data_IF_345961241204
#
_entry.id   IF_345961241204
#
_cell.length_a   1.000
_cell.length_b   1.000
_cell.length_c   1.000
_cell.angle_alpha   90.00
_cell.angle_beta   90.00
_cell.angle_gamma   90.00
#
_symmetry.space_group_name_H-M   'P 1'
#
loop_
_entity.id
_entity.type
_entity.pdbx_description
1 polymer ?
#
# COMPACT_ATOMS: atom_id res chain seq x y z
N UNK A 1 3.26 -10.09 12.04
CA UNK A 1 2.02 -9.48 12.54
C UNK A 1 1.68 -9.47 13.52
N UNK A 2 1.19 -8.89 14.02
CA UNK A 2 0.39 -8.72 15.59
C UNK A 2 -1.35 -8.43 15.19
N UNK A 3 -1.89 -9.30 16.71
CA UNK A 3 -3.33 -9.81 16.24
C UNK A 3 -3.65 -8.19 16.99
N UNK A 4 -3.45 -7.50 18.08
CA UNK A 4 -3.52 -6.02 18.44
C UNK A 4 -2.89 -4.80 18.34
N UNK A 5 -3.52 -3.79 17.82
CA UNK A 5 -2.84 -2.77 17.62
C UNK A 5 -1.84 -1.93 18.52
N UNK A 6 -1.86 -2.65 19.45
CA UNK A 6 -1.24 -2.09 20.59
C UNK A 6 0.38 -2.54 20.88
N UNK A 7 0.49 -3.25 20.55
CA UNK A 7 1.76 -3.99 20.52
C UNK A 7 2.31 -4.06 19.14
N UNK A 8 1.89 -3.84 18.30
CA UNK A 8 2.39 -3.16 16.82
C UNK A 8 3.81 -2.20 17.08
N UNK A 9 4.73 -2.13 16.21
CA UNK A 9 5.69 -1.92 16.30
C UNK A 9 5.89 -0.74 15.29
N UNK A 10 5.40 -1.16 13.87
CA UNK A 10 5.22 -0.78 12.70
C UNK A 10 3.28 -0.87 12.00
N UNK A 11 2.51 0.32 11.91
CA UNK A 11 1.19 0.27 11.47
C UNK A 11 0.99 1.03 10.33
N UNK A 12 0.92 0.16 9.27
CA UNK A 12 0.60 0.36 8.09
C UNK A 12 -0.70 0.86 7.27
N UNK A 13 -1.06 1.52 7.38
CA UNK A 13 -2.14 2.25 6.55
C UNK A 13 -2.56 2.23 4.95
N UNK A 14 -3.36 1.18 4.77
CA UNK A 14 -3.31 1.14 3.02
C UNK A 14 -4.32 2.29 2.64
N UNK A 15 -4.39 2.86 1.76
CA UNK A 15 -5.92 4.26 1.55
C UNK A 15 -6.24 4.02 0.46
N UNK A 16 -7.06 4.95 -0.05
CA UNK A 16 -7.84 5.23 -0.77
C UNK A 16 -8.29 6.83 -0.99
N UNK A 17 -8.04 7.38 -2.45
CA UNK A 17 -8.35 8.59 -2.51
C UNK A 17 -9.45 9.11 -3.17
N UNK A 18 -9.86 7.64 -4.25
CA UNK A 18 -11.48 7.83 -4.91
C UNK A 18 -12.91 8.54 -3.89
N UNK A 19 -13.20 7.93 -2.94
CA UNK A 19 -14.38 8.23 -2.17
C UNK A 19 -13.60 8.97 -0.79
N UNK A 20 -14.96 10.14 -0.58
CA UNK A 20 -14.37 11.21 0.73
C UNK A 20 -14.62 10.12 1.34
N UNK A 21 -15.07 9.15 1.61
CA UNK A 21 -15.77 8.48 2.90
C UNK A 21 -14.35 7.96 3.07
N UNK A 22 -13.70 7.24 2.29
CA UNK A 22 -12.85 6.50 2.84
C UNK A 22 -11.76 7.25 3.39
N UNK A 23 -11.34 8.54 2.86
CA UNK A 23 -10.02 9.21 3.38
C UNK A 23 -10.48 10.38 4.54
N UNK A 24 -11.83 10.12 4.97
CA UNK A 24 -12.32 10.86 6.54
C UNK A 24 -12.03 9.76 7.36
N UNK A 25 -11.97 8.03 7.32
CA UNK A 25 -11.92 7.07 7.85
C UNK A 25 -10.36 6.84 7.90
N UNK A 26 -9.86 7.32 7.29
CA UNK A 26 -8.21 7.37 6.95
C UNK A 26 -7.67 8.62 8.24
N UNK A 27 -8.14 9.96 8.03
CA UNK A 27 -7.80 10.69 9.30
C UNK A 27 -8.28 10.71 10.84
N UNK A 28 -9.42 9.43 10.70
CA UNK A 28 -9.86 9.26 11.76
C UNK A 28 -8.61 8.13 12.67
N UNK A 29 -8.56 7.10 11.79
CA UNK A 29 -7.68 6.19 12.54
C UNK A 29 -6.36 6.80 12.56
N UNK A 30 -6.09 7.60 12.04
CA UNK A 30 -4.66 8.42 11.58
C UNK A 30 -4.63 9.02 13.43
N UNK A 31 -6.09 9.67 13.73
CA UNK A 31 -5.83 9.99 14.73
C UNK A 31 -5.68 9.59 16.21
N UNK A 32 -6.29 8.04 15.74
CA UNK A 32 -6.14 6.89 16.86
C UNK A 32 -4.53 6.36 16.91
N UNK A 33 -4.22 6.33 16.05
CA UNK A 33 -2.56 6.15 15.80
C UNK A 33 -1.61 7.02 16.73
N UNK A 34 -2.02 8.59 16.28
CA UNK A 34 -0.95 9.29 17.10
C UNK A 34 -1.52 8.97 18.56
N UNK A 35 -2.54 9.29 18.95
CA UNK A 35 -2.99 8.99 20.61
C UNK A 35 -1.75 7.87 21.13
N UNK A 36 -1.93 6.90 20.92
CA UNK A 36 -1.51 5.68 21.02
C UNK A 36 0.31 6.04 20.95
N UNK A 37 0.69 6.34 20.13
CA UNK A 37 2.12 6.96 19.91
C UNK A 37 2.71 7.87 20.57
N UNK A 38 1.49 8.36 21.06
CA UNK A 38 1.53 9.92 22.49
C UNK A 38 1.74 8.87 23.96
N UNK A 39 0.79 8.12 24.40
CA UNK A 39 1.09 7.23 25.42
C UNK A 39 2.45 6.26 25.46
N UNK A 40 2.61 5.37 24.12
CA UNK A 40 3.77 4.97 24.38
C UNK A 40 5.16 5.46 24.28
N UNK A 41 5.40 7.12 23.91
CA UNK A 41 6.33 7.90 23.61
C UNK A 41 6.48 8.33 25.20
N UNK A 42 5.70 8.39 26.52
CA UNK A 42 6.08 8.73 27.55
C UNK A 42 7.24 7.63 28.44
N UNK A 43 7.91 9.02 29.04
CA UNK A 43 9.59 8.05 29.76
C UNK A 43 8.67 6.69 30.90
N UNK A 44 7.42 6.82 31.36
CA UNK A 44 7.24 5.56 32.07
C UNK A 44 6.92 4.38 30.87
N UNK A 45 6.50 4.64 29.48
CA UNK A 45 6.41 3.44 29.12
C UNK A 45 7.79 3.27 28.23
N UNK A 46 8.86 4.14 27.97
CA UNK A 46 10.29 3.92 27.88
C UNK A 46 11.07 3.39 28.92
N UNK A 47 10.77 3.64 30.12
CA UNK A 47 11.27 2.77 31.20
C UNK A 47 10.59 1.15 30.91
N UNK A 48 9.93 0.93 30.64
CA UNK A 48 9.07 -0.57 30.35
C UNK A 48 9.21 -0.99 29.23
N UNK A 49 10.53 -0.41 28.24
CA UNK A 49 10.71 -0.91 26.90
C UNK A 49 9.84 -1.10 26.21
N UNK A 50 8.82 -0.13 25.98
CA UNK A 50 7.67 0.25 25.26
C UNK A 50 8.85 1.24 24.19
N UNK A 51 8.30 1.20 22.74
CA UNK A 51 8.56 1.97 21.60
C UNK A 51 7.35 2.25 21.15
N UNK A 52 7.11 3.58 20.62
CA UNK A 52 6.07 4.28 20.01
C UNK A 52 6.32 3.64 18.84
N UNK A 53 5.11 3.47 17.98
CA UNK A 53 4.98 2.41 16.53
C UNK A 53 5.45 4.07 15.80
N UNK A 54 5.40 3.04 14.66
CA UNK A 54 6.15 3.75 13.15
C UNK A 54 5.37 3.47 12.63
N UNK A 55 4.42 5.33 11.98
CA UNK A 55 2.87 4.88 11.61
C UNK A 55 2.82 5.13 10.00
N UNK A 56 2.79 4.41 8.86
CA UNK A 56 2.71 4.69 7.61
C UNK A 56 1.41 5.01 7.00
N UNK A 57 2.00 5.89 6.04
CA UNK A 57 0.35 5.85 4.81
C UNK A 57 1.04 5.25 3.59
N UNK A 58 -0.04 4.49 2.96
CA UNK A 58 -0.10 3.69 1.57
C UNK A 58 -0.61 4.39 0.69
N UNK A 59 -0.48 4.14 -0.59
CA UNK A 59 -1.74 4.35 -1.76
C UNK A 59 -2.26 5.19 -2.28
N UNK A 60 -2.83 5.36 -3.20
CA UNK A 60 -3.33 6.51 -3.73
C UNK A 60 -3.45 7.84 -2.60
N UNK A 61 -4.08 7.92 -1.60
CA UNK A 61 -3.87 9.05 -0.84
C UNK A 61 -2.47 9.43 0.13
N UNK A 62 -1.80 8.68 0.00
CA UNK A 62 -0.54 9.03 0.20
C UNK A 62 0.27 9.63 -1.00
N UNK A 63 -0.18 9.03 -2.18
CA UNK A 63 0.37 9.92 -3.72
C UNK A 63 -0.61 11.27 -3.80
N UNK A 64 -1.90 11.25 -3.48
CA UNK A 64 -2.50 12.75 -3.23
C UNK A 64 -2.01 14.04 -2.53
N UNK A 65 -2.00 13.36 -1.56
CA UNK A 65 -1.39 14.43 -0.24
C UNK A 65 -0.76 14.49 -0.05
N UNK A 66 0.62 13.47 -0.53
CA UNK A 66 1.82 14.05 0.09
C UNK A 66 2.79 14.57 1.16
N UNK A 67 2.93 15.76 1.08
CA UNK A 67 3.88 16.15 2.01
C UNK A 67 2.62 16.58 3.21
N UNK A 68 1.19 17.12 2.74
CA UNK A 68 0.35 17.42 3.59
C UNK A 68 0.35 16.14 4.80
N UNK A 69 0.61 14.80 4.66
CA UNK A 69 0.40 14.10 5.80
C UNK A 69 1.38 14.33 6.49
N UNK A 70 2.51 14.60 5.99
CA UNK A 70 3.89 14.73 7.08
C UNK A 70 3.42 15.79 7.80
N UNK A 71 2.77 16.87 7.21
CA UNK A 71 2.71 17.97 8.13
C UNK A 71 1.84 18.02 8.87
N UNK A 72 0.39 17.06 8.95
CA UNK A 72 -0.37 16.48 9.41
C UNK A 72 0.02 16.26 11.30
N UNK A 73 0.44 17.38 11.80
CA UNK A 73 0.65 17.05 13.40
C UNK A 73 1.39 15.67 13.46
N UNK A 74 2.36 15.32 13.41
CA UNK A 74 3.36 14.26 13.37
C UNK A 74 2.67 12.84 13.27
N UNK A 75 1.86 13.03 12.83
CA UNK A 75 0.56 11.88 12.74
C UNK A 75 1.68 10.44 12.01
N UNK A 76 1.96 11.11 11.11
CA UNK A 76 2.80 10.16 10.27
C UNK A 76 4.16 10.02 9.88
N UNK A 77 4.66 8.96 10.06
CA UNK A 77 6.53 8.65 9.93
C UNK A 77 6.65 8.74 8.65
N UNK A 78 6.07 7.57 7.75
CA UNK A 78 6.53 7.61 6.50
C UNK A 78 4.83 7.56 5.73
N UNK A 79 5.22 8.52 4.00
CA UNK A 79 4.29 7.97 2.91
C UNK A 79 4.78 7.42 1.80
N UNK A 80 3.97 6.49 1.62
CA UNK A 80 4.43 5.78 0.45
C UNK A 80 3.25 5.50 -0.92
N UNK A 81 3.95 6.16 -1.94
CA UNK A 81 2.69 6.20 -3.12
C UNK A 81 2.70 5.04 -3.56
N UNK A 82 1.47 4.24 -4.98
CA UNK A 82 0.99 3.32 -5.17
C UNK A 82 2.18 2.14 -5.26
N UNK A 83 3.19 2.90 -5.91
CA UNK A 83 4.26 1.78 -6.96
C UNK A 83 5.53 1.78 -6.03
N UNK A 84 5.62 2.97 -5.04
CA UNK A 84 6.54 2.91 -4.19
C UNK A 84 6.37 1.85 -3.28
N UNK A 85 6.10 0.80 -3.30
CA UNK A 85 5.81 0.07 -2.13
C UNK A 85 6.94 -1.10 -1.65
N UNK A 86 7.81 -0.97 -2.50
CA UNK A 86 9.14 -1.68 -2.43
C UNK A 86 10.09 -0.94 -1.83
N UNK A 87 10.35 0.12 -1.91
CA UNK A 87 10.76 0.92 -1.06
C UNK A 87 10.66 1.47 0.57
N UNK A 88 9.31 0.34 0.72
CA UNK A 88 8.80 0.97 2.40
C UNK A 88 10.35 0.32 3.41
N UNK A 89 10.89 -1.13 3.01
CA UNK A 89 11.84 -1.57 3.93
C UNK A 89 13.04 -0.33 4.30
N UNK A 90 13.61 -0.08 3.47
CA UNK A 90 14.55 1.22 3.39
C UNK A 90 13.91 2.49 4.38
N UNK A 91 12.45 3.11 3.76
CA UNK A 91 11.76 4.25 4.40
C UNK A 91 11.88 3.56 6.16
N UNK A 92 11.28 2.44 6.23
CA UNK A 92 11.12 2.24 7.36
C UNK A 92 12.41 2.46 8.50
N UNK A 93 13.60 1.70 7.68
CA UNK A 93 14.72 2.65 8.67
C UNK A 93 15.47 3.62 8.61
N UNK A 94 15.28 3.90 7.95
CA UNK A 94 15.53 5.94 7.37
C UNK A 94 14.81 6.36 8.76
N UNK A 95 13.57 6.17 9.31
CA UNK A 95 12.46 6.51 10.35
C UNK A 95 12.52 5.82 11.67
N UNK A 96 13.35 4.72 11.57
CA UNK A 96 13.60 3.74 13.54
C UNK A 96 14.65 4.87 13.73
N UNK A 97 14.32 5.35 15.06
CA UNK A 97 14.77 6.45 16.28
C UNK A 97 16.52 5.74 16.29
N UNK A 98 17.38 6.21 15.76
CA UNK A 98 18.67 5.75 16.31
C UNK A 98 19.00 6.90 17.57
N UNK A 99 18.61 7.68 17.65
CA UNK A 99 19.06 8.47 18.38
C UNK A 99 18.37 10.02 19.05
N UNK A 100 17.27 10.07 18.68
CA UNK A 100 15.96 10.75 19.46
C UNK A 100 15.24 12.06 18.74
N UNK A 101 15.84 11.47 17.24
CA UNK A 101 14.91 12.39 16.23
C UNK A 101 14.26 11.55 15.44
N UNK A 102 13.04 11.57 15.70
CA UNK A 102 12.31 10.97 14.11
C UNK A 102 11.84 11.15 13.02
N UNK A 103 12.86 10.83 12.23
CA UNK A 103 12.63 11.17 10.73
C UNK A 103 11.14 11.09 10.13
N UNK A 104 11.32 11.48 9.25
CA UNK A 104 9.87 11.67 8.15
C UNK A 104 10.53 10.76 7.06
N UNK A 105 9.55 9.89 6.07
CA UNK A 105 10.40 9.11 4.83
C UNK A 105 9.28 9.57 4.05
N UNK A 106 9.28 9.91 2.48
CA UNK A 106 8.71 9.47 1.94
C UNK A 106 8.65 9.05 0.35
N UNK A 107 7.75 8.09 -0.26
CA UNK A 107 8.25 8.32 -1.68
C UNK A 107 7.01 8.12 -2.30
N UNK A 108 6.37 8.93 -3.38
CA UNK A 108 5.02 9.30 -3.98
C UNK A 108 5.91 9.30 -5.24
N UNK A 109 6.54 8.58 -5.45
CA UNK A 109 7.01 8.27 -6.92
C UNK A 109 6.22 7.32 -8.05
N UNK A 110 5.70 7.67 -8.95
CA UNK A 110 4.87 6.64 -10.08
C UNK A 110 5.54 6.00 -11.08
N UNK A 111 5.61 4.72 -10.78
CA UNK A 111 6.60 3.90 -11.85
C UNK A 111 5.73 3.85 -13.17
N UNK A 112 7.17 3.68 -14.28
CA UNK A 112 6.69 3.35 -15.87
C UNK A 112 6.16 1.55 -16.23
N UNK A 113 6.97 1.33 -15.51
CA UNK A 113 7.15 -0.34 -15.46
C UNK A 113 6.91 -1.26 -14.17
N UNK A 114 5.99 -0.74 -13.38
CA UNK A 114 5.48 -2.06 -12.50
C UNK A 114 4.39 -2.28 -12.38
N UNK A 115 4.12 -3.34 -12.45
CA UNK A 115 2.89 -4.23 -12.68
C UNK A 115 2.54 -5.84 -11.53
N UNK A 116 3.41 -5.61 -10.53
CA UNK A 116 3.03 -6.61 -9.62
C UNK A 116 3.43 -8.35 -10.20
N UNK A 117 4.30 -8.25 -11.78
CA UNK A 117 5.07 -9.22 -11.90
C UNK A 117 5.51 -10.70 -11.37
N UNK A 118 6.58 -9.52 -10.41
CA UNK A 118 7.63 -10.84 -9.70
C UNK A 118 7.21 -10.84 -8.06
N UNK A 119 5.84 -10.51 -7.76
CA UNK A 119 5.41 -10.41 -6.55
C UNK A 119 4.46 -11.39 -6.61
N UNK A 120 4.32 -12.56 -5.33
CA UNK A 120 3.93 -13.43 -5.15
C UNK A 120 2.66 -13.05 -3.85
N UNK A 121 1.63 -12.59 -3.73
CA UNK A 121 0.42 -12.51 -2.54
C UNK A 121 0.56 -13.05 -1.65
N UNK A 122 1.00 -13.35 -0.30
CA UNK A 122 0.63 -14.23 0.97
C UNK A 122 -0.76 -14.25 1.22
N UNK A 123 -1.57 -14.68 0.92
CA UNK A 123 -2.75 -14.81 1.33
C UNK A 123 -3.18 -15.79 2.58
N UNK A 124 -3.65 -14.95 3.38
CA UNK A 124 -4.17 -15.85 5.15
C UNK A 124 -5.68 -16.14 4.90
N UNK A 125 -5.55 -17.62 5.14
CA UNK A 125 -6.50 -18.61 5.35
C UNK A 125 -6.84 -19.17 4.03
N UNK A 126 -5.78 -19.90 3.35
CA UNK A 126 -5.57 -20.54 2.15
C UNK A 126 -5.87 -21.46 1.84
N UNK A 127 -7.22 -21.99 2.36
CA UNK A 127 -7.53 -23.46 2.50
C UNK A 127 -8.80 -23.31 2.60
N UNK A 128 -10.13 -23.41 1.72
CA UNK A 128 -11.45 -23.26 2.10
C UNK A 128 -11.93 -21.55 1.43
N UNK A 129 -11.13 -21.10 0.71
CA UNK A 129 -11.89 -19.34 -0.24
C UNK A 129 -11.97 -20.14 -1.24
N UNK A 130 -13.15 -20.07 -1.77
CA UNK A 130 -13.51 -20.44 -3.31
C UNK A 130 -12.89 -19.38 -4.43
N UNK A 131 -12.72 -18.35 -3.87
CA UNK A 131 -12.24 -16.69 -4.84
C UNK A 131 -10.89 -16.06 -4.36
N UNK A 132 -10.12 -15.85 -5.15
CA UNK A 132 -8.66 -15.51 -5.11
C UNK A 132 -9.20 -13.86 -6.37
N UNK A 133 -8.37 -12.63 -5.99
CA UNK A 133 -8.32 -11.42 -6.72
C UNK A 133 -6.84 -11.76 -7.40
N UNK A 134 -6.59 -11.32 -8.51
CA UNK A 134 -4.89 -11.81 -9.73
C UNK A 134 -5.29 -10.26 -10.02
N UNK A 135 -4.37 -9.57 -9.42
CA UNK A 135 -4.04 -7.91 -10.43
C UNK A 135 -3.05 -8.12 -11.77
N UNK A 136 -3.69 -7.75 -12.87
CA UNK A 136 -3.97 -7.91 -14.01
C UNK A 136 -3.32 -6.91 -14.77
N UNK A 137 -3.47 -5.31 -14.03
CA UNK A 137 -3.04 -4.12 -14.73
C UNK A 137 -2.65 -3.14 -13.76
N UNK A 138 -2.20 -1.85 -13.67
CA UNK A 138 -1.87 -1.01 -13.16
C UNK A 138 -2.18 0.45 -14.12
N UNK A 139 -2.77 1.59 -12.94
CA UNK A 139 -2.48 2.63 -14.11
C UNK A 139 -4.13 2.43 -15.11
N UNK A 140 -4.50 4.22 -15.60
CA UNK A 140 -5.47 4.01 -16.60
C UNK A 140 -5.37 5.16 -17.58
N UNK A 141 -5.37 5.40 -18.90
CA UNK A 141 -5.17 6.14 -19.89
C UNK A 141 -6.77 6.88 -20.10
N UNK A 142 -7.86 6.32 -19.37
CA UNK A 142 -8.86 7.30 -20.03
C UNK A 142 -8.62 8.37 -19.23
N UNK A 143 -9.14 9.95 -19.37
CA UNK A 143 -9.01 11.06 -18.93
C UNK A 143 -10.62 11.48 -18.34
N UNK A 144 -11.30 10.58 -17.70
CA UNK A 144 -13.02 10.92 -17.21
C UNK A 144 -12.86 12.14 -16.50
N UNK A 145 -13.65 12.93 -16.67
CA UNK A 145 -13.96 14.05 -15.98
C UNK A 145 -14.06 13.95 -14.55
N UNK A 146 -14.35 12.96 -13.61
CA UNK A 146 -14.40 12.83 -12.75
C UNK A 146 -13.50 11.76 -11.60
N UNK A 147 -12.54 11.56 -12.98
CA UNK A 147 -11.41 10.09 -12.19
C UNK A 147 -10.04 10.72 -11.83
N UNK A 148 -9.63 10.33 -10.68
CA UNK A 148 -8.37 10.94 -10.19
C UNK A 148 -7.56 9.72 -10.70
N UNK A 149 -7.95 8.85 -11.09
CA UNK A 149 -7.35 7.57 -11.02
C UNK A 149 -5.88 8.02 -12.20
N UNK A 150 -5.59 8.61 -13.19
CA UNK A 150 -4.61 8.99 -14.27
C UNK A 150 -3.28 9.43 -13.40
N UNK A 151 -3.48 10.59 -12.02
CA UNK A 151 -2.88 11.61 -11.42
C UNK A 151 -2.44 10.46 -10.77
N UNK A 152 -2.92 9.56 -10.11
CA UNK A 152 -2.50 8.71 -8.21
C UNK A 152 -2.25 6.85 -8.59
N UNK A 153 -2.42 6.89 -9.77
CA UNK A 153 -1.73 5.41 -10.08
C UNK A 153 -0.66 5.56 -11.75
N UNK A 154 -0.80 6.61 -12.06
CA UNK A 154 -0.08 6.99 -13.24
C UNK A 154 -0.69 6.06 -14.30
N UNK A 155 0.08 6.02 -15.55
CA UNK A 155 -0.61 5.53 -17.24
C UNK A 155 -0.61 4.22 -16.81
N UNK A 156 -1.47 3.54 -17.67
CA UNK A 156 -2.11 2.09 -18.08
C UNK A 156 -0.54 1.08 -18.20
N UNK A 157 -0.44 0.47 -17.35
CA UNK A 157 0.37 -0.18 -17.71
C UNK A 157 0.47 -2.18 -17.20
N UNK A 158 -0.17 -3.58 -17.95
CA UNK A 158 -0.27 -4.79 -18.30
C UNK A 158 0.52 -5.26 -17.36
N UNK A 159 0.24 -6.36 -16.25
CA UNK A 159 1.17 -7.28 -16.46
C UNK A 159 1.69 -8.69 -17.29
N UNK A 160 2.64 -9.08 -17.41
CA UNK A 160 2.62 -9.94 -18.49
C UNK A 160 1.64 -10.91 -18.56
N UNK A 161 1.22 -11.72 -19.22
CA UNK A 161 0.10 -12.86 -19.33
C UNK A 161 0.98 -13.90 -19.07
N UNK A 162 2.15 -14.39 -18.95
CA UNK A 162 2.84 -15.48 -18.41
C UNK A 162 2.17 -15.24 -17.03
N UNK A 163 3.12 -14.17 -16.53
CA UNK A 163 2.79 -13.79 -15.32
C UNK A 163 1.67 -13.85 -14.53
N UNK A 164 0.59 -13.51 -15.17
CA UNK A 164 -0.92 -13.56 -15.05
C UNK A 164 -1.20 -15.05 -14.58
N UNK A 165 -0.61 -16.13 -15.73
CA UNK A 165 -1.15 -17.41 -16.03
C UNK A 165 -0.83 -18.20 -14.67
N UNK A 166 1.01 -17.86 -14.15
CA UNK A 166 1.44 -18.59 -13.58
C UNK A 166 0.76 -18.55 -12.10
N UNK A 167 0.28 -17.30 -11.44
CA UNK A 167 -0.66 -17.26 -10.52
C UNK A 167 -1.52 -17.60 -10.25
N UNK A 168 -2.54 -17.64 -11.83
CA UNK A 168 -3.42 -18.12 -11.59
C UNK A 168 -3.80 -19.74 -11.51
N UNK A 169 -2.60 -20.37 -12.19
CA UNK A 169 -2.09 -21.77 -11.65
C UNK A 169 -1.93 -22.53 -10.56
N UNK A 170 -1.33 -21.54 -9.56
CA UNK A 170 -0.54 -21.18 -8.40
C UNK A 170 -1.99 -21.33 -7.52
N UNK A 171 -2.76 -20.77 -7.90
CA UNK A 171 -4.29 -20.68 -7.05
C UNK A 171 -4.88 -21.84 -7.27
N UNK A 172 -5.39 -22.10 -8.20
CA UNK A 172 -5.75 -23.38 -8.68
C UNK A 172 -5.11 -24.78 -7.97
N UNK A 173 -3.73 -24.69 -8.23
CA UNK A 173 -3.33 -25.91 -7.68
C UNK A 173 -3.42 -25.47 -5.35
N UNK A 174 -3.27 -24.13 -5.28
CA UNK A 174 -3.70 -23.99 -3.79
C UNK A 174 -5.56 -24.38 -3.58
N UNK A 175 -6.38 -24.72 -4.29
CA UNK A 175 -7.57 -25.31 -4.27
C UNK A 175 -8.91 -23.96 -4.57
N UNK A 176 -8.33 -23.08 -4.71
CA UNK A 176 -9.04 -22.17 -5.29
C UNK A 176 -10.28 -22.21 -6.60
N UNK A 177 -11.19 -22.30 -6.64
CA UNK A 177 -12.05 -22.58 -7.81
C UNK A 177 -12.39 -21.30 -8.24
N UNK A 178 -12.36 -19.88 -8.46
CA UNK A 178 -12.81 -19.09 -8.80
C UNK A 178 -11.75 -17.51 -8.84
N UNK A 179 -11.10 -16.90 -9.93
CA UNK A 179 -9.91 -15.83 -9.93
C UNK A 179 -10.83 -14.81 -10.69
N UNK A 180 -10.76 -14.12 -10.27
CA UNK A 180 -11.22 -12.58 -10.21
C UNK A 180 -10.35 -11.59 -10.66
N UNK A 181 -10.05 -11.27 -12.31
CA UNK A 181 -9.22 -10.18 -12.52
C UNK A 181 -9.47 -8.83 -12.09
N UNK A 182 -8.32 -8.17 -11.71
CA UNK A 182 -8.07 -6.74 -11.04
C UNK A 182 -7.37 -6.02 -11.92
N UNK A 183 -8.10 -5.05 -12.12
CA UNK A 183 -7.59 -3.77 -13.02
C UNK A 183 -8.58 -2.38 -12.95
N UNK A 184 -7.75 -1.09 -12.99
CA UNK A 184 -8.63 -0.04 -13.23
C UNK A 184 -9.75 -0.12 -14.46
N UNK A 185 -9.25 -0.55 -15.79
CA UNK A 185 -10.02 -0.49 -16.80
C UNK A 185 -9.52 -2.13 -17.25
N UNK A 186 -10.00 -3.18 -16.87
CA UNK A 186 -10.16 -4.76 -17.11
C UNK A 186 -10.08 -4.75 -19.23
N UNK A 187 -10.90 -4.28 -19.36
CA UNK A 187 -11.08 -4.20 -21.13
C UNK A 187 -10.10 -3.69 -21.54
N UNK A 188 -9.53 -2.92 -21.16
CA UNK A 188 -7.75 -2.25 -21.94
C UNK A 188 -6.78 -3.08 -21.74
N UNK A 189 -6.96 -4.20 -20.86
CA UNK A 189 -5.47 -5.28 -20.85
C UNK A 189 -5.03 -5.62 -21.96
N UNK A 190 -4.06 -5.90 -22.00
CA UNK A 190 -2.91 -6.17 -23.43
C UNK A 190 -1.51 -6.40 -22.98
N UNK A 191 -1.54 -8.08 -23.14
CA UNK A 191 -0.02 -8.40 -23.38
C UNK A 191 1.01 -7.66 -24.34
N UNK A 192 1.76 -6.91 -23.72
CA UNK A 192 2.74 -6.19 -24.65
C UNK A 192 3.89 -7.10 -25.48
N UNK A 193 4.15 -8.41 -24.77
CA UNK A 193 5.21 -9.35 -24.74
C UNK A 193 6.54 -8.97 -24.37
N UNK A 194 7.34 -9.54 -24.51
CA UNK A 194 8.87 -8.95 -24.79
C UNK A 194 8.84 -8.46 -26.10
N UNK A 195 7.96 -8.09 -26.84
CA UNK A 195 7.72 -8.22 -28.11
C UNK A 195 7.25 -6.80 -28.40
N UNK A 196 7.74 -5.64 -27.63
CA UNK A 196 6.58 -4.44 -27.89
C UNK A 196 6.38 -4.27 -29.50
N UNK A 197 5.21 -3.91 -29.72
CA UNK A 197 4.89 -3.07 -31.32
C UNK A 197 3.92 -1.59 -30.14
#
# INVERSE_FOLDING_TARGET
RTEAVDDADVILANTCAIRENAEAKVWSRLGAFKALKAKRSTKRARARGERAPVVGVLGCMAERLKTKLLESDKMVDVVVGPDAYRDLPALLETVRPTSGATLQAANVQLSVDETYADITPVREGGAGRVSAFVSVMRGCNNMCSFCIVPFTRGRERSRPLASVVDEARALVDAGFKEVVLLGQNVNSYHDRGAAGD
#
